data_IF_356818822378
#
_entry.id   IF_356818822378
#
_cell.length_a   1.000
_cell.length_b   1.000
_cell.length_c   1.000
_cell.angle_alpha   90.00
_cell.angle_beta   90.00
_cell.angle_gamma   90.00
#
_symmetry.space_group_name_H-M   'P 1'
#
loop_
_entity.id
_entity.type
_entity.pdbx_description
1 polymer ?
#
# COMPACT_ATOMS: atom_id res chain seq x y z
N UNK A 1 5.55 23.54 -10.99
CA UNK A 1 4.55 22.49 -10.18
C UNK A 1 5.70 21.12 -10.40
N UNK A 2 5.64 20.16 -9.55
CA UNK A 2 6.69 19.10 -9.78
C UNK A 2 5.75 18.73 -10.59
N UNK A 3 6.63 18.30 -12.29
CA UNK A 3 6.05 17.98 -12.97
C UNK A 3 6.64 16.59 -13.26
N UNK A 4 6.27 15.76 -12.20
CA UNK A 4 7.01 14.14 -12.55
C UNK A 4 6.07 13.30 -13.87
N UNK A 5 7.52 13.31 -14.63
CA UNK A 5 6.48 12.24 -15.58
C UNK A 5 7.46 10.52 -15.42
N UNK A 6 6.30 10.05 -15.59
CA UNK A 6 6.46 8.35 -15.84
C UNK A 6 7.51 7.82 -16.98
N UNK A 7 8.16 7.65 -16.17
CA UNK A 7 9.17 6.88 -17.82
C UNK A 7 8.90 5.67 -18.36
N UNK A 8 9.39 4.79 -17.08
CA UNK A 8 8.94 3.63 -17.25
C UNK A 8 8.14 2.93 -15.87
N UNK A 9 7.88 1.46 -16.38
CA UNK A 9 7.23 0.61 -15.47
C UNK A 9 7.23 -1.14 -15.45
N UNK A 10 7.34 -1.57 -14.12
CA UNK A 10 7.59 -3.13 -14.44
C UNK A 10 6.59 -3.74 -13.16
N UNK A 11 6.39 -4.30 -13.53
CA UNK A 11 5.11 -5.44 -12.33
C UNK A 11 6.17 -7.04 -12.36
N UNK A 12 6.31 -7.61 -11.14
CA UNK A 12 6.46 -8.95 -11.07
C UNK A 12 5.82 -9.10 -9.99
N UNK A 13 4.72 -10.54 -9.91
CA UNK A 13 4.27 -10.64 -9.01
C UNK A 13 5.01 -11.62 -7.79
N UNK A 14 4.58 -11.50 -6.78
CA UNK A 14 5.26 -12.34 -5.65
C UNK A 14 5.20 -13.38 -6.46
N UNK A 15 6.07 -14.68 -5.82
CA UNK A 15 6.29 -15.71 -6.07
C UNK A 15 5.41 -16.15 -4.78
N UNK A 16 4.09 -17.14 -4.67
CA UNK A 16 2.70 -18.18 -4.21
C UNK A 16 3.66 -18.23 -2.88
N UNK A 17 4.66 -19.01 -2.25
CA UNK A 17 5.01 -19.00 -1.07
C UNK A 17 5.31 -17.91 -0.53
N UNK A 18 6.18 -16.80 -0.96
CA UNK A 18 6.50 -15.37 -0.66
C UNK A 18 5.31 -14.81 -0.17
N UNK A 19 4.53 -14.97 -0.70
CA UNK A 19 2.91 -14.22 -0.74
C UNK A 19 2.30 -15.24 0.69
N UNK A 20 2.46 -15.93 0.32
CA UNK A 20 1.52 -16.71 1.64
C UNK A 20 2.26 -16.76 2.83
N UNK A 21 3.88 -16.73 3.22
CA UNK A 21 4.39 -16.15 4.19
C UNK A 21 4.73 -14.91 5.00
N UNK A 22 4.07 -13.99 3.88
CA UNK A 22 3.82 -12.29 3.97
C UNK A 22 2.23 -12.46 4.56
N UNK A 23 0.99 -13.40 4.12
CA UNK A 23 -0.40 -13.14 4.71
C UNK A 23 -0.34 -13.86 6.07
N UNK A 24 0.91 -15.15 6.33
CA UNK A 24 1.12 -15.57 7.83
C UNK A 24 1.35 -15.23 9.02
N UNK A 25 2.43 -14.24 8.30
CA UNK A 25 3.07 -12.93 9.68
C UNK A 25 2.04 -11.89 9.93
N UNK A 26 0.54 -11.81 9.45
CA UNK A 26 -0.36 -10.75 9.77
C UNK A 26 -0.70 -11.71 10.94
N UNK A 27 -0.69 -12.90 11.64
CA UNK A 27 -1.49 -13.66 12.46
C UNK A 27 -0.34 -13.45 13.56
N UNK A 28 0.13 -13.68 14.25
CA UNK A 28 0.62 -13.88 15.51
C UNK A 28 0.90 -15.64 15.26
N UNK A 29 2.30 -15.37 15.85
CA UNK A 29 2.74 -16.91 15.75
C UNK A 29 4.39 -17.27 16.12
N UNK A 30 4.55 -18.34 16.09
CA UNK A 30 6.00 -18.34 16.35
C UNK A 30 7.18 -18.10 15.79
N UNK A 31 8.64 -17.27 16.59
CA UNK A 31 9.53 -17.44 16.01
C UNK A 31 9.74 -16.23 14.85
N UNK A 32 8.27 -14.87 15.10
CA UNK A 32 8.19 -13.77 14.24
C UNK A 32 9.30 -13.02 13.86
N UNK A 33 10.41 -12.64 14.73
CA UNK A 33 11.35 -11.76 14.57
C UNK A 33 12.28 -12.88 13.23
N UNK A 34 12.61 -13.95 13.77
CA UNK A 34 13.60 -14.53 12.73
C UNK A 34 12.89 -14.74 11.04
N UNK A 35 11.48 -15.28 11.24
CA UNK A 35 10.70 -15.29 9.92
C UNK A 35 10.29 -13.71 9.13
N UNK A 36 10.49 -12.13 10.08
CA UNK A 36 10.25 -11.05 9.65
C UNK A 36 11.71 -10.84 8.67
N UNK A 37 12.44 -11.15 9.91
CA UNK A 37 14.07 -11.14 9.02
C UNK A 37 14.18 -11.66 7.49
N UNK A 38 13.99 -12.52 7.56
CA UNK A 38 13.94 -13.67 6.83
C UNK A 38 13.07 -13.37 5.18
N UNK A 39 11.53 -12.84 5.55
CA UNK A 39 11.04 -12.33 4.32
C UNK A 39 11.39 -10.53 3.73
N UNK A 40 11.80 -10.19 5.06
CA UNK A 40 12.95 -8.70 4.69
C UNK A 40 14.03 -8.90 3.73
N UNK A 41 14.77 -10.08 3.55
CA UNK A 41 15.52 -10.45 2.51
C UNK A 41 15.10 -10.82 1.44
N UNK A 42 13.61 -11.71 1.70
CA UNK A 42 13.33 -12.20 0.08
C UNK A 42 12.58 -11.07 -0.29
N UNK A 43 11.91 -10.26 0.38
CA UNK A 43 11.48 -8.74 -0.83
C UNK A 43 12.18 -7.78 -1.41
N UNK A 44 13.79 -7.58 -0.61
CA UNK A 44 14.81 -7.19 -0.81
C UNK A 44 15.44 -7.66 -2.15
N UNK A 45 15.10 -9.17 -2.36
CA UNK A 45 15.87 -9.86 -3.57
C UNK A 45 14.48 -10.18 -4.53
N UNK A 46 13.54 -9.75 -4.19
CA UNK A 46 12.58 -10.09 -5.69
C UNK A 46 12.35 -8.14 -5.84
N UNK A 47 12.71 -7.41 -5.04
CA UNK A 47 12.19 -6.17 -5.64
C UNK A 47 13.80 -5.77 -6.67
N UNK A 48 14.93 -6.29 -5.92
CA UNK A 48 16.32 -5.75 -6.91
C UNK A 48 16.16 -6.46 -8.28
N UNK A 49 15.29 -7.99 -8.38
CA UNK A 49 15.33 -8.29 -9.40
C UNK A 49 14.39 -7.45 -10.51
N UNK A 50 13.19 -6.84 -9.97
CA UNK A 50 12.51 -5.91 -10.39
C UNK A 50 13.21 -5.27 -11.24
N UNK A 51 13.60 -4.26 -10.30
CA UNK A 51 14.60 -3.11 -10.66
C UNK A 51 15.35 -3.02 -11.69
N UNK A 52 15.98 -4.82 -11.57
CA UNK A 52 17.01 -4.93 -12.58
C UNK A 52 16.58 -4.98 -13.96
N UNK A 53 14.98 -5.52 -13.63
CA UNK A 53 13.83 -5.61 -15.29
C UNK A 53 13.88 -4.43 -15.82
N UNK A 54 13.50 -3.33 -14.77
CA UNK A 54 12.98 -1.98 -14.91
C UNK A 54 13.86 -1.50 -15.95
N UNK A 55 15.13 -1.85 -15.06
CA UNK A 55 16.50 -0.56 -15.90
C UNK A 55 17.19 -1.23 -17.10
N UNK A 56 16.96 -2.62 -17.72
CA UNK A 56 17.30 -3.21 -18.68
C UNK A 56 16.25 -2.70 -19.86
N UNK A 57 14.82 -2.95 -19.30
CA UNK A 57 14.18 -2.74 -20.07
C UNK A 57 14.41 -1.23 -20.73
N UNK A 58 14.16 -0.28 -19.73
CA UNK A 58 14.76 1.70 -20.04
C UNK A 58 16.09 1.41 -20.76
N UNK A 59 17.01 0.81 -20.62
CA UNK A 59 18.50 0.82 -21.42
C UNK A 59 18.68 1.82 -20.16
N UNK A 60 18.81 1.97 -18.88
CA UNK A 60 19.07 3.14 -17.74
C UNK A 60 20.23 2.54 -17.21
N UNK A 61 21.36 2.81 -16.55
CA UNK A 61 22.35 2.32 -15.89
C UNK A 61 22.20 2.94 -14.64
N UNK A 62 21.87 2.05 -13.30
CA UNK A 62 21.65 2.33 -11.89
C UNK A 62 22.37 3.30 -11.40
N UNK A 63 23.45 3.98 -11.67
CA UNK A 63 23.91 5.07 -11.73
C UNK A 63 23.28 6.33 -12.25
N UNK A 64 22.32 6.33 -13.17
CA UNK A 64 21.46 7.67 -13.41
C UNK A 64 20.38 8.08 -12.55
N UNK A 65 19.95 6.73 -11.72
CA UNK A 65 18.45 6.37 -10.86
C UNK A 65 19.71 7.04 -9.55
N UNK A 66 18.72 8.80 -8.97
CA UNK A 66 19.56 9.37 -7.89
C UNK A 66 18.87 8.37 -6.50
N UNK A 67 17.91 7.48 -6.20
CA UNK A 67 17.74 6.77 -5.41
C UNK A 67 15.88 6.08 -5.74
N UNK A 68 16.06 5.01 -4.88
CA UNK A 68 14.84 4.13 -4.85
C UNK A 68 14.03 4.47 -3.90
N UNK A 69 12.73 5.01 -3.62
CA UNK A 69 11.78 4.92 -2.50
C UNK A 69 10.74 3.34 -2.87
N UNK A 70 11.37 3.23 -1.10
CA UNK A 70 10.46 1.63 -1.01
C UNK A 70 9.76 2.18 0.00
N UNK A 71 8.65 1.30 -0.35
CA UNK A 71 7.49 1.91 0.62
C UNK A 71 7.77 0.42 1.69
N UNK A 72 8.15 -0.90 1.38
CA UNK A 72 8.22 -2.12 2.17
C UNK A 72 7.05 -2.76 1.97
N UNK A 73 6.93 -3.88 2.50
CA UNK A 73 5.48 -4.48 2.42
C UNK A 73 5.33 -4.59 3.73
N UNK A 74 4.09 -4.20 4.38
CA UNK A 74 3.04 -3.29 5.70
C UNK A 74 3.14 -5.28 5.86
N UNK A 75 2.90 -5.41 7.24
CA UNK A 75 2.71 -6.39 8.12
C UNK A 75 1.84 -6.20 9.52
N UNK A 76 2.48 -5.01 9.79
CA UNK A 76 1.84 -4.43 10.76
C UNK A 76 1.42 -3.24 10.74
N UNK A 77 0.35 -2.26 11.66
CA UNK A 77 0.01 -1.09 11.32
C UNK A 77 -0.66 -0.66 13.04
N UNK A 78 -0.47 -0.39 13.72
CA UNK A 78 -0.73 -0.18 15.14
C UNK A 78 -0.41 1.31 15.58
N UNK A 79 -0.74 2.63 14.79
CA UNK A 79 -1.11 3.83 15.08
C UNK A 79 -1.24 4.23 16.59
N UNK A 80 -2.01 3.55 16.49
CA UNK A 80 -2.61 3.30 18.65
C UNK A 80 -1.64 2.99 19.28
N UNK A 81 -0.43 2.13 18.74
CA UNK A 81 0.77 1.88 19.69
C UNK A 81 1.73 2.29 19.63
N UNK A 82 1.71 3.28 18.39
CA UNK A 82 2.98 4.29 18.34
C UNK A 82 3.71 3.39 17.32
N UNK A 83 3.28 2.29 16.33
CA UNK A 83 4.55 1.94 15.60
C UNK A 83 3.47 1.13 13.84
N UNK A 84 4.58 1.36 12.99
CA UNK A 84 3.72 0.73 11.79
C UNK A 84 5.31 -0.19 11.25
N UNK A 85 4.86 -1.85 11.15
CA UNK A 85 6.44 -2.45 10.37
C UNK A 85 5.50 -2.70 9.13
N UNK A 86 7.01 -2.11 7.60
CA UNK A 86 7.40 -2.37 6.55
C UNK A 86 8.55 -3.22 6.76
N UNK A 87 8.09 -4.69 5.90
CA UNK A 87 9.20 -5.60 5.92
C UNK A 87 9.76 -5.11 4.87
N UNK A 88 11.32 -4.65 4.81
CA UNK A 88 12.04 -4.23 3.92
C UNK A 88 13.73 -5.15 4.26
N UNK A 89 14.58 -5.50 3.64
CA UNK A 89 15.75 -5.12 4.56
C UNK A 89 16.54 -4.40 3.05
N UNK A 90 16.28 -3.20 3.52
CA UNK A 90 16.57 -1.61 2.78
C UNK A 90 18.13 -1.59 2.50
N UNK A 91 19.31 -2.07 3.61
CA UNK A 91 20.73 -2.33 3.15
C UNK A 91 20.97 -3.53 2.32
N UNK A 92 20.09 -4.76 1.76
CA UNK A 92 20.57 -5.61 1.22
C UNK A 92 20.11 -5.08 -0.19
N UNK A 93 18.54 -4.42 -0.21
CA UNK A 93 18.47 -3.94 -1.99
C UNK A 93 19.17 -2.44 -2.19
N UNK A 94 19.98 -1.84 -1.42
CA UNK A 94 20.79 -0.92 -1.60
C UNK A 94 22.24 -1.91 -2.27
N UNK A 95 22.62 -2.64 -1.67
CA UNK A 95 23.62 -3.55 -2.43
C UNK A 95 23.29 -4.35 -3.24
N UNK A 96 22.12 -4.82 -3.99
CA UNK A 96 21.57 -5.84 -4.97
C UNK A 96 21.44 -4.83 -6.17
N UNK A 97 20.78 -3.39 -6.07
CA UNK A 97 20.37 -2.00 -7.34
C UNK A 97 21.41 -1.87 -7.13
N UNK A 98 22.75 -1.39 -6.52
CA UNK A 98 23.68 -0.24 -6.44
C UNK A 98 23.23 1.34 -6.49
N UNK A 99 22.10 1.22 -6.16
CA UNK A 99 20.95 2.39 -6.52
C UNK A 99 21.01 3.25 -3.89
N UNK A 100 20.85 4.00 -4.31
CA UNK A 100 20.33 4.74 -2.93
C UNK A 100 19.48 4.47 -2.45
N UNK A 101 18.95 3.70 -1.44
CA UNK A 101 17.20 3.39 -1.14
C UNK A 101 17.47 3.90 0.14
N UNK A 102 15.80 4.62 -0.02
CA UNK A 102 14.73 5.93 0.94
C UNK A 102 13.81 4.47 1.56
N UNK A 103 14.00 4.39 2.73
CA UNK A 103 12.83 3.49 3.05
C UNK A 103 12.46 4.42 4.25
N UNK A 104 11.13 3.49 4.91
CA UNK A 104 10.53 3.37 6.68
C UNK A 104 10.17 5.11 6.44
N UNK A 105 9.20 5.01 5.32
CA UNK A 105 8.15 6.38 5.53
C UNK A 105 7.32 6.88 6.33
N UNK A 106 6.83 6.08 6.90
CA UNK A 106 5.88 6.15 8.06
C UNK A 106 6.10 6.08 9.46
N UNK A 107 7.20 5.67 9.73
CA UNK A 107 7.79 5.58 11.15
C UNK A 107 7.87 7.00 11.89
N UNK A 108 8.27 7.90 11.04
CA UNK A 108 8.22 9.10 11.23
C UNK A 108 6.79 10.22 11.15
N UNK A 109 6.28 10.19 10.97
CA UNK A 109 4.89 10.44 10.83
C UNK A 109 4.15 10.18 12.11
N UNK A 110 4.33 9.00 12.54
CA UNK A 110 3.54 8.00 13.60
C UNK A 110 4.55 8.80 14.79
N UNK A 111 5.99 8.83 14.75
CA UNK A 111 6.63 9.71 15.71
C UNK A 111 6.09 10.36 16.19
N UNK A 112 5.71 11.80 15.34
CA UNK A 112 5.10 12.80 15.16
C UNK A 112 3.87 12.95 15.55
N UNK A 113 3.57 11.57 16.24
CA UNK A 113 1.77 11.98 16.51
C UNK A 113 1.14 11.29 15.32
N UNK A 114 1.40 11.15 13.80
CA UNK A 114 0.58 11.57 12.95
C UNK A 114 0.14 9.68 12.69
N UNK A 115 -0.60 8.97 12.22
CA UNK A 115 -1.28 7.85 11.79
C UNK A 115 -0.37 7.37 11.03
N UNK A 116 0.75 7.71 10.55
CA UNK A 116 1.86 6.95 9.08
C UNK A 116 1.10 6.82 7.79
N UNK A 117 -0.56 7.25 8.07
CA UNK A 117 -0.69 6.65 6.83
C UNK A 117 -2.16 7.50 6.81
N UNK A 118 -3.34 8.13 5.25
CA UNK A 118 -2.15 7.58 4.16
C UNK A 118 -1.23 8.83 3.84
N UNK A 119 -0.22 8.51 3.29
CA UNK A 119 1.11 9.69 3.37
C UNK A 119 1.12 10.04 1.63
N UNK A 120 0.09 9.69 0.84
CA UNK A 120 0.21 10.26 -0.68
C UNK A 120 -0.66 11.53 -0.69
N UNK A 121 -1.45 12.36 0.06
CA UNK A 121 -2.49 13.35 0.12
C UNK A 121 -1.24 14.42 -0.42
N UNK A 122 0.09 14.27 0.69
CA UNK A 122 0.99 16.04 0.40
C UNK A 122 1.50 15.26 -1.71
N UNK A 123 1.65 14.47 -1.83
CA UNK A 123 1.50 13.88 -3.64
C UNK A 123 0.42 14.45 -4.51
N UNK A 124 -0.48 13.83 -4.02
CA UNK A 124 -1.77 14.73 -4.90
C UNK A 124 -1.94 15.98 -4.84
N UNK A 125 -1.84 16.94 -4.07
CA UNK A 125 -1.59 17.94 -3.47
C UNK A 125 -1.06 18.32 -4.67
N UNK A 126 0.50 17.97 -4.85
CA UNK A 126 1.31 18.56 -5.44
C UNK A 126 1.20 18.63 -7.05
N UNK A 127 0.91 17.43 -7.24
CA UNK A 127 0.55 16.92 -8.43
C UNK A 127 -0.39 17.05 -9.61
N UNK A 128 -2.04 17.12 -8.31
CA UNK A 128 -3.50 17.10 -8.78
C UNK A 128 -4.04 18.39 -8.13
N UNK A 129 -3.59 18.77 -7.46
CA UNK A 129 -4.63 20.74 -6.14
C UNK A 129 -5.01 21.36 -8.08
N UNK A 130 -6.26 21.39 -8.23
CA UNK A 130 -7.14 22.54 -9.18
C UNK A 130 -7.19 24.35 -8.19
N UNK A 131 -6.66 25.17 -8.98
CA UNK A 131 -6.92 26.47 -8.85
C UNK A 131 -8.15 26.83 -8.41
N UNK A 132 -8.98 26.18 -9.27
CA UNK A 132 -10.83 26.54 -8.88
C UNK A 132 -11.54 25.46 -8.22
N UNK A 133 -10.98 24.17 -8.64
CA UNK A 133 -11.78 23.20 -9.21
C UNK A 133 -11.97 22.29 -7.88
N UNK A 134 -12.99 22.02 -6.91
CA UNK A 134 -12.27 20.83 -5.59
C UNK A 134 -12.58 19.39 -6.56
N UNK A 135 -11.22 18.55 -5.78
CA UNK A 135 -10.78 17.16 -6.30
C UNK A 135 -10.79 16.30 -5.06
N UNK A 136 -11.65 14.98 -5.26
CA UNK A 136 -11.42 14.14 -4.54
C UNK A 136 -10.70 12.89 -5.22
N UNK A 137 -9.55 12.71 -4.51
CA UNK A 137 -8.51 11.46 -5.20
C UNK A 137 -8.70 10.17 -4.52
N UNK A 138 -9.63 9.02 -5.48
CA UNK A 138 -10.26 7.77 -4.42
C UNK A 138 -9.14 6.64 -4.72
N UNK A 139 -8.50 6.27 -4.22
CA UNK A 139 -7.94 4.96 -3.87
C UNK A 139 -8.47 3.68 -3.51
N UNK A 140 -8.26 3.02 -4.45
CA UNK A 140 -9.14 1.25 -4.11
C UNK A 140 -7.95 0.42 -4.27
N UNK A 141 -7.50 0.21 -3.33
CA UNK A 141 -6.69 -0.88 -3.00
C UNK A 141 -7.04 -2.17 -1.74
N UNK A 142 -6.32 -2.41 -1.39
CA UNK A 142 -6.82 -3.59 -0.38
C UNK A 142 -8.08 -2.73 0.35
N UNK A 143 -6.89 -1.73 1.36
CA UNK A 143 -7.88 -0.67 1.99
C UNK A 143 -7.85 0.37 0.82
N UNK A 144 -9.49 1.06 1.06
CA UNK A 144 -9.93 2.45 0.06
C UNK A 144 -9.12 3.67 0.88
N UNK A 145 -8.93 4.61 0.39
CA UNK A 145 -8.62 5.71 0.72
C UNK A 145 -8.74 6.71 0.11
N UNK A 146 -8.97 7.89 0.58
CA UNK A 146 -9.61 9.42 -0.40
C UNK A 146 -8.32 10.99 0.27
N UNK A 147 -8.06 11.50 -0.77
CA UNK A 147 -7.57 12.43 -0.45
C UNK A 147 -8.43 13.58 -0.86
N UNK A 148 -9.16 14.53 -0.25
CA UNK A 148 -9.82 16.01 -0.31
C UNK A 148 -8.97 17.20 -0.66
N UNK A 149 -9.05 17.85 -1.93
CA UNK A 149 -8.58 18.77 -2.13
C UNK A 149 -8.97 19.38 -2.58
N UNK A 150 -9.42 20.27 -1.83
CA UNK A 150 -10.40 21.90 -2.31
C UNK A 150 -9.37 23.05 -2.80
N UNK A 151 -9.94 24.24 -3.48
CA UNK A 151 -9.19 24.83 -4.20
C UNK A 151 -8.73 26.10 -3.12
N UNK A 152 -9.12 26.50 -2.51
CA UNK A 152 -8.76 27.17 -0.68
C UNK A 152 -8.75 26.35 0.42
N UNK A 153 -7.85 26.41 1.17
CA UNK A 153 -8.15 25.72 2.60
C UNK A 153 -7.50 24.25 3.01
N UNK A 154 -7.64 23.29 4.01
CA UNK A 154 -7.02 22.58 4.40
C UNK A 154 -7.23 21.38 3.46
N UNK A 155 -5.88 20.50 3.19
CA UNK A 155 -6.11 19.52 2.31
C UNK A 155 -6.46 17.99 3.33
N UNK A 156 -7.26 17.04 3.52
CA UNK A 156 -7.62 16.14 4.41
C UNK A 156 -6.99 14.70 3.57
N UNK A 157 -6.76 13.59 4.18
CA UNK A 157 -7.07 12.22 3.71
C UNK A 157 -7.12 11.23 5.14
N UNK A 158 -7.69 10.39 4.53
CA UNK A 158 -8.47 9.36 5.60
C UNK A 158 -8.24 8.01 4.70
N UNK A 159 -8.24 6.67 5.40
CA UNK A 159 -8.77 5.61 5.12
C UNK A 159 -10.51 5.45 5.11
N UNK A 160 -11.28 4.89 4.47
CA UNK A 160 -12.26 4.67 4.24
C UNK A 160 -13.06 3.18 4.84
N UNK A 161 -11.83 2.37 4.73
CA UNK A 161 -12.56 1.01 4.96
C UNK A 161 -12.02 -0.24 4.14
N UNK A 162 -12.84 -0.71 3.68
CA UNK A 162 -12.49 -1.86 2.64
C UNK A 162 -12.68 -1.54 1.64
N UNK A 163 -11.51 -1.94 0.70
CA UNK A 163 -11.59 -1.77 -0.78
C UNK A 163 -11.48 -3.04 -1.11
N UNK A 164 -10.56 -3.52 -1.79
CA UNK A 164 -10.66 -4.30 -2.31
C UNK A 164 -10.19 -5.93 -1.46
N UNK A 165 -9.78 -5.74 -0.30
CA UNK A 165 -9.72 -6.77 0.43
C UNK A 165 -10.32 -7.85 0.60
N UNK A 166 -12.09 -7.90 1.38
CA UNK A 166 -13.05 -8.80 1.43
C UNK A 166 -13.26 -9.13 0.34
N UNK A 167 -13.15 -8.89 -0.90
CA UNK A 167 -13.75 -9.42 -2.10
C UNK A 167 -12.66 -10.10 -2.78
N UNK A 168 -11.78 -10.23 -2.82
CA UNK A 168 -10.51 -10.65 -3.16
C UNK A 168 -10.11 -12.07 -1.75
N UNK A 169 -10.58 -11.77 -0.85
CA UNK A 169 -10.88 -12.76 0.29
C UNK A 169 -11.88 -13.96 -0.32
N UNK A 170 -12.81 -13.37 -0.12
CA UNK A 170 -14.30 -14.25 -0.60
C UNK A 170 -14.28 -15.19 -1.71
N UNK A 171 -14.07 -14.30 -2.64
CA UNK A 171 -13.53 -15.08 -4.44
C UNK A 171 -12.47 -16.15 -4.04
N UNK A 172 -11.68 -16.22 -3.56
CA UNK A 172 -10.17 -16.76 -3.03
C UNK A 172 -10.97 -17.60 -2.45
N UNK A 173 -12.01 -17.82 -1.38
CA UNK A 173 -12.35 -19.05 -0.92
C UNK A 173 -13.15 -19.93 -1.91
N UNK A 174 -14.13 -19.14 -2.79
CA UNK A 174 -14.87 -19.73 -3.20
C UNK A 174 -14.56 -20.50 -4.35
N UNK A 175 -14.03 -19.47 -5.11
CA UNK A 175 -13.56 -20.06 -6.70
C UNK A 175 -11.79 -20.00 -7.07
N UNK A 176 -11.56 -20.07 -5.73
CA UNK A 176 -9.77 -20.11 -5.87
C UNK A 176 -8.96 -19.05 -6.24
N UNK A 177 -10.10 -17.95 -7.30
CA UNK A 177 -9.62 -16.73 -7.94
C UNK A 177 -8.53 -15.93 -7.18
N UNK A 178 -7.81 -15.19 -7.24
CA UNK A 178 -7.47 -14.03 -6.66
C UNK A 178 -7.71 -12.60 -6.55
N UNK A 179 -9.07 -12.61 -7.65
CA UNK A 179 -10.06 -11.26 -7.53
C UNK A 179 -10.89 -11.59 -8.41
N UNK A 180 -12.18 -10.96 -8.00
CA UNK A 180 -12.88 -11.12 -9.38
C UNK A 180 -12.69 -10.04 -10.15
N UNK A 181 -12.61 -10.54 -11.81
CA UNK A 181 -11.94 -9.86 -12.17
C UNK A 181 -13.32 -8.83 -13.10
N UNK A 182 -13.11 -7.57 -12.88
CA UNK A 182 -14.14 -6.95 -13.67
C UNK A 182 -15.39 -6.71 -12.53
N UNK A 183 -15.32 -7.39 -11.43
CA UNK A 183 -17.11 -7.36 -10.64
C UNK A 183 -17.09 -8.29 -11.54
N UNK A 184 -17.10 -8.98 -12.72
CA UNK A 184 -17.62 -10.26 -13.13
C UNK A 184 -18.60 -11.34 -12.26
N UNK A 185 -18.41 -11.79 -11.09
CA UNK A 185 -18.64 -12.48 -10.24
C UNK A 185 -19.85 -12.03 -9.15
N UNK A 186 -19.25 -10.78 -8.91
CA UNK A 186 -20.32 -9.37 -7.67
C UNK A 186 -21.68 -9.45 -8.83
N UNK A 187 -21.24 -8.79 -9.93
CA UNK A 187 -22.53 -8.72 -10.90
C UNK A 187 -23.62 -9.76 -10.99
N UNK A 188 -23.37 -10.69 -11.03
CA UNK A 188 -24.05 -12.16 -10.79
C UNK A 188 -25.15 -12.40 -9.58
N UNK A 189 -24.29 -11.39 -8.22
CA UNK A 189 -25.22 -11.72 -7.09
C UNK A 189 -26.31 -10.96 -7.05
N UNK A 190 -27.03 -10.84 -5.92
CA UNK A 190 -27.62 -9.93 -5.96
C UNK A 190 -27.64 -9.32 -3.67
N UNK A 191 -27.40 -8.18 -4.01
CA UNK A 191 -27.35 -7.18 -2.68
C UNK A 191 -28.45 -7.84 -1.68
N UNK A 192 -27.62 -8.30 -0.42
CA UNK A 192 -28.43 -8.38 1.08
C UNK A 192 -28.46 -7.40 1.22
N UNK A 193 -29.31 -7.03 1.73
CA UNK A 193 -29.43 -5.21 2.30
C UNK A 193 -29.16 -5.35 4.07
N UNK A 194 -29.52 -6.85 4.76
CA UNK A 194 -29.19 -7.15 5.75
C UNK A 194 -27.76 -7.31 6.27
N UNK A 195 -27.22 -8.16 5.33
CA UNK A 195 -25.87 -8.10 5.40
C UNK A 195 -24.76 -6.92 5.28
N UNK A 196 -25.43 -5.89 4.12
CA UNK A 196 -25.05 -4.54 4.00
C UNK A 196 -24.61 -3.47 5.65
N UNK A 197 -25.98 -3.56 6.03
CA UNK A 197 -26.56 -2.85 6.70
C UNK A 197 -25.32 -3.26 8.50
N UNK A 198 -25.55 -5.07 8.57
CA UNK A 198 -24.91 -5.71 9.59
C UNK A 198 -23.44 -4.71 9.26
N UNK A 199 -22.28 -5.24 7.58
CA UNK A 199 -20.78 -4.52 7.50
C UNK A 199 -21.15 -3.40 8.27
N UNK A 200 -21.76 -2.35 7.88
CA UNK A 200 -21.85 -0.88 7.51
C UNK A 200 -21.89 -0.24 8.86
N UNK A 201 -22.27 -1.17 9.75
CA UNK A 201 -22.57 -0.74 11.38
C UNK A 201 -21.44 -0.80 12.24
N UNK A 202 -19.98 -1.02 11.46
CA UNK A 202 -18.91 -1.61 12.21
C UNK A 202 -18.29 -0.19 12.51
N UNK A 203 -17.73 -0.14 13.77
CA UNK A 203 -17.49 1.52 14.75
C UNK A 203 -15.98 2.45 13.93
N UNK A 204 -15.23 1.70 12.88
CA UNK A 204 -14.61 2.14 12.30
C UNK A 204 -15.57 3.68 11.22
N UNK A 205 -16.99 3.01 10.46
CA UNK A 205 -17.09 4.00 9.41
C UNK A 205 -17.46 5.47 10.57
N UNK A 206 -18.03 4.86 11.52
CA UNK A 206 -18.29 6.51 12.65
C UNK A 206 -17.43 7.20 12.94
N UNK A 207 -16.09 6.53 12.65
CA UNK A 207 -15.04 7.67 13.58
C UNK A 207 -14.20 8.87 12.39
N UNK A 208 -14.40 9.87 13.07
CA UNK A 208 -14.06 10.84 12.38
C UNK A 208 -12.51 10.93 11.61
N UNK A 209 -11.85 11.41 10.44
CA UNK A 209 -10.82 11.50 10.30
C UNK A 209 -9.51 12.59 11.48
N UNK A 210 -9.24 12.39 11.44
CA UNK A 210 -7.71 11.36 10.43
C UNK A 210 -7.91 10.17 11.12
N UNK A 211 -8.17 9.09 10.50
CA UNK A 211 -8.47 7.48 10.65
C UNK A 211 -7.44 7.19 10.07
N UNK A 212 -7.19 5.97 10.26
CA UNK A 212 -6.20 4.85 9.20
C UNK A 212 -6.65 3.34 9.69
N UNK A 213 -6.67 2.25 8.48
CA UNK A 213 -7.28 0.84 8.71
C UNK A 213 -6.07 -0.12 7.76
N UNK A 214 -5.73 -1.46 8.36
CA UNK A 214 -4.87 -2.22 7.74
C UNK A 214 -4.42 -3.54 8.64
#
# INVERSE_FOLDING_TARGET
RPSGQLLHTAYASYPDDLRQQLLAIHITGADELHRAAQLANRLAEAYAQTISTLLCKAKIPPQQIQAIGCHGQTVRHRPDAGYSVQLINASLLAERSGIRVIADFRSRDIAAGGQGAPLVPAFHAAAMRHRTAHRVIVNIGGIANLTDLPPAGKINGFDCGPGNLLMDAWIQQHLGERYDRNGTWAETGQLLPSLLNTLASHDFFSMQPPKSAG
#
